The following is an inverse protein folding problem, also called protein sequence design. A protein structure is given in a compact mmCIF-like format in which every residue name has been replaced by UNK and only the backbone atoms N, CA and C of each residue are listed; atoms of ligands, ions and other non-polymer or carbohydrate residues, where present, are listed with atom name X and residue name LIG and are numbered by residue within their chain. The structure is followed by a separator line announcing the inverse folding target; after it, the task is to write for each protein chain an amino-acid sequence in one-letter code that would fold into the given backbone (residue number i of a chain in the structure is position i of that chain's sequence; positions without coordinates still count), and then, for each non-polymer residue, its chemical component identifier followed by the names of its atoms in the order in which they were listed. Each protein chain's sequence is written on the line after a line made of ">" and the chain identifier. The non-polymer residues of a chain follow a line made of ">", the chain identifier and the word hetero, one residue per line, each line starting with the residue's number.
data_IF_207882621141
#
_entry.id   IF_207882621141
#
_cell.length_a   1.000
_cell.length_b   1.000
_cell.length_c   1.000
_cell.angle_alpha   90.00
_cell.angle_beta   90.00
_cell.angle_gamma   90.00
#
_symmetry.space_group_name_H-M   'P 1'
#
loop_
_entity.id
_entity.type
_entity.pdbx_description
1 polymer ?
#
# COMPACT_ATOMS: atom_id res chain seq x y z
N UNK A 1 -24.02 -5.18 -8.00
CA UNK A 1 -24.61 -4.30 -6.71
C UNK A 1 -23.74 -4.99 -5.36
N UNK A 2 -22.93 -6.57 -5.36
CA UNK A 2 -22.26 -7.07 -4.08
C UNK A 2 -20.85 -6.72 -3.69
N UNK A 3 -20.55 -6.25 -4.71
CA UNK A 3 -19.24 -6.05 -4.75
C UNK A 3 -18.64 -4.28 -3.95
N UNK A 4 -19.67 -3.72 -4.16
CA UNK A 4 -19.80 -1.80 -3.56
C UNK A 4 -19.90 -2.41 -1.95
N UNK A 5 -20.53 -3.11 -1.22
CA UNK A 5 -21.24 -3.01 0.25
C UNK A 5 -19.99 -3.86 0.42
N UNK A 6 -19.51 -4.74 0.38
CA UNK A 6 -18.66 -5.64 1.09
C UNK A 6 -17.35 -4.79 0.74
N UNK A 7 -16.99 -3.76 -0.01
CA UNK A 7 -15.75 -3.13 0.07
C UNK A 7 -15.66 -1.81 0.98
N UNK A 8 -17.29 -1.16 1.29
CA UNK A 8 -17.35 -0.53 2.41
C UNK A 8 -17.11 -0.99 3.48
N UNK A 9 -17.77 -2.01 3.64
CA UNK A 9 -18.13 -2.82 5.27
C UNK A 9 -16.18 -3.12 5.59
N UNK A 10 -15.82 -3.81 4.17
CA UNK A 10 -14.15 -4.32 4.77
C UNK A 10 -13.14 -2.93 5.16
N UNK A 11 -13.50 -1.60 4.60
CA UNK A 11 -13.01 -0.71 4.83
C UNK A 11 -13.65 0.17 6.62
N UNK A 12 -14.99 -0.29 6.31
CA UNK A 12 -15.57 0.54 7.78
C UNK A 12 -14.97 -0.69 9.15
N UNK A 13 -15.02 -1.51 8.84
CA UNK A 13 -14.15 -2.82 9.82
C UNK A 13 -12.53 -2.36 10.06
N UNK A 14 -11.74 -2.26 8.90
CA UNK A 14 -10.11 -1.79 9.18
C UNK A 14 -10.48 -0.38 9.99
N UNK A 15 -10.99 0.30 9.14
CA UNK A 15 -11.07 1.61 9.89
C UNK A 15 -11.63 1.52 12.28
N UNK A 16 -12.38 0.89 12.37
CA UNK A 16 -13.16 0.67 13.22
C UNK A 16 -11.34 -0.12 13.81
N UNK A 17 -11.31 -1.26 14.01
CA UNK A 17 -10.38 -2.22 13.70
C UNK A 17 -9.05 -1.17 14.80
N UNK A 18 -8.30 0.23 13.46
CA UNK A 18 -7.34 0.88 13.53
C UNK A 18 -7.61 2.33 14.52
N UNK A 19 -8.74 2.46 14.68
CA UNK A 19 -8.68 3.41 15.87
C UNK A 19 -9.03 2.65 16.95
N UNK A 20 -9.78 1.54 17.42
CA UNK A 20 -9.57 0.59 18.28
C UNK A 20 -8.54 0.09 18.84
N UNK A 21 -7.47 0.01 17.95
CA UNK A 21 -5.47 -0.28 18.19
C UNK A 21 -5.16 0.85 18.63
N UNK A 22 -5.82 2.39 18.04
CA UNK A 22 -5.55 3.58 18.70
C UNK A 22 -6.11 3.82 20.02
N UNK A 23 -7.07 3.84 20.06
CA UNK A 23 -7.95 3.95 21.49
C UNK A 23 -6.83 2.85 22.67
N UNK A 24 -6.97 1.93 22.15
CA UNK A 24 -6.79 0.82 23.33
C UNK A 24 -4.72 1.41 23.80
N UNK A 25 -3.94 1.69 23.33
CA UNK A 25 -2.76 2.48 22.60
C UNK A 25 -2.96 3.95 23.59
N UNK A 26 -3.46 4.32 23.39
CA UNK A 26 -3.62 5.77 24.41
C UNK A 26 -4.28 5.20 25.58
N UNK A 27 -5.51 4.55 25.40
CA UNK A 27 -6.16 4.63 27.08
C UNK A 27 -5.10 3.80 28.28
N UNK A 28 -3.68 3.14 27.58
CA UNK A 28 -2.92 2.18 27.93
C UNK A 28 -2.19 3.39 28.54
N UNK A 29 -1.37 3.89 27.68
CA UNK A 29 -0.63 5.12 27.81
C UNK A 29 -0.53 6.70 28.35
N UNK A 30 -2.18 6.77 28.49
CA UNK A 30 -2.50 7.78 29.26
C UNK A 30 -2.15 9.48 29.17
N UNK A 31 -0.59 9.91 28.57
CA UNK A 31 -0.26 11.08 28.77
C UNK A 31 0.55 11.49 27.24
N UNK A 32 1.09 11.98 26.39
CA UNK A 32 1.93 12.27 25.58
C UNK A 32 3.04 12.33 25.30
N UNK A 33 3.91 12.26 26.86
CA UNK A 33 5.06 12.21 27.23
C UNK A 33 5.53 11.42 27.80
N UNK A 34 4.62 9.69 28.33
CA UNK A 34 4.56 8.47 28.57
C UNK A 34 4.81 7.77 27.66
N UNK A 35 4.38 7.72 26.49
CA UNK A 35 3.92 7.03 25.44
C UNK A 35 5.38 7.16 24.48
N UNK A 36 6.07 8.34 25.38
CA UNK A 36 7.90 8.19 25.04
C UNK A 36 8.66 7.58 25.98
N UNK A 37 8.52 7.56 27.40
CA UNK A 37 8.95 7.07 28.35
C UNK A 37 8.37 5.69 28.20
N UNK A 38 7.13 4.99 27.58
CA UNK A 38 6.47 3.34 27.64
C UNK A 38 7.39 2.46 27.02
N UNK A 39 8.34 2.62 25.89
CA UNK A 39 9.19 2.15 25.83
C UNK A 39 10.63 1.53 26.73
N UNK A 40 10.66 2.09 27.71
CA UNK A 40 11.41 1.84 29.00
C UNK A 40 10.45 1.57 30.27
N UNK A 41 9.44 1.20 30.50
CA UNK A 41 8.53 0.57 31.66
C UNK A 41 8.62 -1.01 31.35
N UNK A 42 9.46 -1.94 32.39
CA UNK A 42 9.26 -3.29 32.20
C UNK A 42 7.49 -3.86 32.33
N UNK A 43 6.68 -2.94 32.80
CA UNK A 43 5.08 -3.54 32.66
C UNK A 43 4.84 -3.64 31.14
N UNK A 44 5.14 -3.03 30.28
CA UNK A 44 4.68 -2.76 28.78
C UNK A 44 4.95 -3.86 27.77
N UNK A 45 5.73 -4.91 28.16
CA UNK A 45 6.31 -5.95 27.43
C UNK A 45 5.35 -6.82 26.67
N UNK A 46 4.30 -7.02 27.43
CA UNK A 46 3.44 -7.88 26.65
C UNK A 46 2.38 -6.54 25.45
N UNK A 47 2.06 -6.19 25.64
CA UNK A 47 1.97 -4.64 24.88
C UNK A 47 2.41 -4.81 23.32
N UNK A 48 3.95 -4.36 23.84
CA UNK A 48 4.76 -4.00 22.80
C UNK A 48 5.45 -5.76 21.88
N UNK A 49 5.12 -6.71 22.48
CA UNK A 49 4.98 -7.87 21.61
C UNK A 49 3.73 -8.40 20.88
N UNK A 50 2.34 -8.16 21.30
CA UNK A 50 1.15 -7.77 20.86
C UNK A 50 1.24 -6.63 19.53
N UNK A 51 1.05 -5.37 20.13
CA UNK A 51 1.35 -4.83 18.73
C UNK A 51 1.75 -5.49 17.38
N UNK A 52 3.07 -5.48 17.03
CA UNK A 52 3.92 -6.43 15.58
C UNK A 52 2.81 -7.25 15.27
N UNK A 53 2.55 -8.07 15.66
CA UNK A 53 1.57 -9.51 15.41
C UNK A 53 -0.06 -9.20 14.99
N UNK A 54 -0.49 -8.36 15.71
CA UNK A 54 -1.88 -7.24 15.39
C UNK A 54 -1.29 -6.57 13.85
N UNK A 55 -0.40 -6.40 13.78
CA UNK A 55 0.15 -5.26 12.71
C UNK A 55 0.36 -6.10 11.28
N UNK A 56 0.66 -7.23 12.03
CA UNK A 56 1.52 -8.58 11.02
C UNK A 56 0.25 -8.66 10.09
N UNK A 57 -1.11 -8.99 11.09
CA UNK A 57 -2.24 -9.83 10.43
C UNK A 57 -3.12 -8.77 9.42
N UNK A 58 -3.01 -7.47 9.53
CA UNK A 58 -3.80 -6.35 9.42
C UNK A 58 -2.96 -6.20 7.75
N UNK A 59 -1.71 -6.31 8.30
CA UNK A 59 -0.98 -6.46 6.40
C UNK A 59 -0.97 -7.29 5.95
N UNK A 60 -1.19 -8.62 6.50
CA UNK A 60 -1.80 -9.99 5.80
C UNK A 60 -3.61 -9.59 4.52
N UNK A 61 -4.16 -9.22 5.73
CA UNK A 61 -5.49 -9.19 5.43
C UNK A 61 -5.21 -7.70 4.02
N UNK A 62 -4.36 -7.00 4.64
CA UNK A 62 -4.85 -5.68 3.58
C UNK A 62 -4.03 -6.27 2.07
N UNK A 63 -2.95 -6.67 1.97
CA UNK A 63 -2.64 -7.29 0.28
C UNK A 63 -3.49 -7.98 0.25
N UNK A 64 -4.35 -9.03 1.11
CA UNK A 64 -5.15 -10.06 -0.15
C UNK A 64 -6.56 -9.38 -0.08
N UNK A 65 -6.20 -8.17 0.04
CA UNK A 65 -8.08 -7.59 -0.34
C UNK A 65 -7.24 -6.83 -1.44
N UNK A 66 -6.22 -6.51 -1.47
CA UNK A 66 -5.75 -5.79 -2.78
C UNK A 66 -5.24 -6.48 -3.85
N UNK A 67 -4.80 -7.61 -3.77
CA UNK A 67 -4.93 -8.76 -4.71
C UNK A 67 -6.01 -8.94 -5.24
N UNK A 68 -6.93 -9.19 -3.89
CA UNK A 68 -8.01 -10.00 -4.49
C UNK A 68 -8.95 -8.95 -5.36
N UNK A 69 -9.21 -7.22 -5.05
CA UNK A 69 -9.42 -6.24 -5.23
C UNK A 69 -9.02 -6.22 -7.74
N UNK A 70 -7.55 -6.69 -6.83
CA UNK A 70 -6.74 -6.16 -8.05
C UNK A 70 -7.15 -6.96 -9.38
N UNK A 71 -7.22 -8.44 -9.12
CA UNK A 71 -7.55 -9.79 -9.75
C UNK A 71 -8.96 -9.13 -10.73
N UNK A 72 -9.96 -9.04 -9.37
CA UNK A 72 -11.44 -9.33 -9.80
C UNK A 72 -11.42 -7.71 -11.21
N UNK A 73 -10.64 -6.29 -11.06
CA UNK A 73 -11.35 -5.70 -11.83
C UNK A 73 -10.17 -6.26 -12.95
N UNK A 74 -8.80 -6.74 -13.17
CA UNK A 74 -8.90 -7.18 -14.35
C UNK A 74 -9.87 -8.30 -15.02
N UNK A 75 -10.19 -9.26 -14.38
CA UNK A 75 -10.97 -10.09 -15.05
C UNK A 75 -12.25 -9.67 -15.48
N UNK A 76 -12.98 -8.98 -14.81
CA UNK A 76 -14.21 -7.89 -15.09
C UNK A 76 -13.58 -6.68 -16.59
N UNK A 77 -12.60 -6.58 -16.65
CA UNK A 77 -11.80 -5.75 -17.66
C UNK A 77 -12.28 -6.42 -18.81
N UNK A 78 -11.30 -7.98 -18.86
CA UNK A 78 -10.85 -8.94 -19.85
C UNK A 78 -12.28 -10.09 -20.04
N UNK A 79 -13.29 -10.00 -19.71
CA UNK A 79 -14.14 -11.15 -19.42
C UNK A 79 -15.52 -10.17 -20.20
N UNK A 80 -15.88 -8.58 -19.90
CA UNK A 80 -16.99 -8.20 -20.44
C UNK A 80 -16.75 -6.78 -21.07
N UNK A 81 -15.56 -6.20 -21.10
CA UNK A 81 -15.02 -5.12 -21.92
C UNK A 81 -16.06 -4.85 -22.85
N UNK A 82 -16.73 -5.48 -23.88
CA UNK A 82 -17.46 -5.48 -25.09
C UNK A 82 -19.10 -4.96 -24.36
N UNK A 83 -19.78 -5.35 -23.35
CA UNK A 83 -20.77 -5.25 -22.71
C UNK A 83 -21.10 -4.24 -21.97
N UNK A 84 -20.06 -3.80 -21.50
CA UNK A 84 -19.79 -2.45 -20.57
C UNK A 84 -20.26 -1.22 -21.35
N UNK A 85 -20.97 -0.26 -20.92
CA UNK A 85 -20.82 0.93 -21.13
C UNK A 85 -19.90 1.77 -20.80
N UNK A 86 -19.98 3.03 -22.24
CA UNK A 86 -17.89 3.89 -22.43
C UNK A 86 -17.71 4.26 -20.71
N UNK A 87 -18.88 5.09 -19.74
CA UNK A 87 -17.94 5.27 -18.40
C UNK A 87 -17.87 4.46 -17.66
N UNK A 88 -18.49 3.13 -17.74
CA UNK A 88 -18.04 1.75 -16.71
C UNK A 88 -16.59 1.14 -17.48
N UNK A 89 -16.47 1.24 -18.40
CA UNK A 89 -15.07 0.93 -19.04
C UNK A 89 -14.03 2.17 -18.54
N UNK A 90 -14.60 3.22 -18.50
CA UNK A 90 -13.40 4.47 -18.22
C UNK A 90 -13.46 4.56 -16.79
N UNK A 91 -14.05 4.09 -16.01
CA UNK A 91 -13.97 4.17 -14.40
C UNK A 91 -13.13 2.62 -14.12
N UNK A 92 -13.27 1.24 -14.54
CA UNK A 92 -12.69 -0.03 -14.59
C UNK A 92 -11.27 0.56 -15.03
N UNK A 93 -10.91 0.54 -16.15
CA UNK A 93 -9.63 1.20 -16.27
C UNK A 93 -8.71 2.07 -15.77
N UNK A 94 -9.59 3.34 -14.71
CA UNK A 94 -8.94 4.14 -14.15
C UNK A 94 -8.84 3.51 -12.88
N UNK A 95 -9.68 2.88 -12.58
CA UNK A 95 -9.52 2.28 -11.12
C UNK A 95 -8.01 0.95 -11.67
N UNK A 96 -8.02 -0.07 -12.32
CA UNK A 96 -6.59 -0.35 -12.66
C UNK A 96 -5.79 0.09 -12.44
N UNK A 97 -5.90 1.47 -13.31
CA UNK A 97 -4.53 2.20 -13.05
C UNK A 97 -4.07 2.79 -11.96
N UNK A 98 -5.30 2.80 -10.86
CA UNK A 98 -4.99 3.49 -9.74
C UNK A 98 -4.35 2.34 -8.46
N UNK A 99 -4.70 1.19 -8.73
CA UNK A 99 -4.16 -0.22 -8.39
C UNK A 99 -2.80 -0.02 -8.63
N UNK A 100 -2.71 0.13 -9.98
CA UNK A 100 -1.26 -0.14 -10.64
C UNK A 100 -0.32 0.32 -9.72
N UNK A 101 -0.58 1.46 -9.55
CA UNK A 101 0.39 2.79 -9.03
C UNK A 101 0.77 2.58 -7.76
N UNK A 102 -0.61 2.22 -6.66
CA UNK A 102 -0.60 1.86 -5.49
C UNK A 102 0.06 0.37 -5.02
N UNK A 103 0.49 -0.78 -6.05
CA UNK A 103 0.73 -1.52 -6.06
C UNK A 103 2.14 -1.64 -5.66
N UNK A 104 3.42 -0.94 -6.11
CA UNK A 104 4.76 -0.65 -5.35
C UNK A 104 4.68 -0.01 -4.17
N UNK A 105 4.04 0.82 -3.78
CA UNK A 105 3.93 1.59 -2.42
C UNK A 105 3.31 0.32 -0.88
N UNK A 106 2.29 -0.52 -1.30
CA UNK A 106 1.88 -1.20 -1.08
C UNK A 106 2.68 -2.35 -0.76
N UNK A 107 4.07 -2.56 -1.66
CA UNK A 107 4.89 -3.61 -1.24
C UNK A 107 6.12 -3.09 -0.97
N UNK A 108 6.46 -1.68 -0.86
CA UNK A 108 7.58 -1.27 -0.21
C UNK A 108 7.48 -1.08 1.33
N UNK A 109 5.66 -0.72 1.76
CA UNK A 109 5.27 -0.69 3.04
C UNK A 109 5.69 -1.69 3.86
N UNK A 110 4.62 -3.65 2.87
CA UNK A 110 4.76 -4.47 3.57
C UNK A 110 6.79 -4.67 3.83
N UNK A 111 7.28 -4.35 2.61
CA UNK A 111 8.83 -5.30 2.43
C UNK A 111 9.45 -4.62 3.62
N UNK A 112 9.29 -3.62 4.23
CA UNK A 112 9.72 -2.80 5.42
C UNK A 112 9.26 -2.91 6.48
N UNK A 113 7.83 -3.16 6.62
CA UNK A 113 7.70 -3.56 8.03
C UNK A 113 7.84 -4.89 8.39
N UNK A 114 7.77 -6.37 7.24
CA UNK A 114 8.36 -7.58 7.58
C UNK A 114 9.86 -7.04 7.63
N UNK A 115 10.48 -6.55 6.80
CA UNK A 115 12.07 -6.72 7.21
C UNK A 115 12.40 -6.07 9.10
N UNK A 116 11.69 -5.03 9.35
CA UNK A 116 11.29 -4.61 11.16
C UNK A 116 10.70 -5.26 12.00
N UNK A 117 10.32 -6.05 11.58
CA UNK A 117 9.63 -7.29 12.14
C UNK A 117 11.05 -8.33 12.63
N UNK A 118 11.22 -8.94 11.48
CA UNK A 118 12.35 -9.85 11.22
C UNK A 118 13.49 -9.71 12.34
N UNK A 119 13.93 -8.51 12.10
CA UNK A 119 15.01 -7.79 12.37
C UNK A 119 14.80 -7.73 14.24
N UNK A 120 13.55 -6.89 14.66
CA UNK A 120 13.00 -7.17 16.45
C UNK A 120 12.77 -8.59 16.68
N UNK A 121 12.17 -9.83 15.93
CA UNK A 121 12.41 -10.92 16.20
C UNK A 121 13.54 -11.56 16.55
N UNK A 122 14.89 -11.37 15.74
CA UNK A 122 15.83 -12.22 15.27
C UNK A 122 16.67 -11.17 16.69
N UNK A 123 16.96 -10.04 17.17
CA UNK A 123 17.52 -9.60 17.72
C UNK A 123 17.44 -9.84 19.46
N UNK A 124 15.75 -9.69 19.42
CA UNK A 124 15.14 -9.88 20.87
C UNK A 124 15.58 -11.41 21.77
N UNK A 125 15.95 -12.49 21.26
CA UNK A 125 16.36 -13.67 21.60
C UNK A 125 18.52 -13.57 22.06
N UNK A 126 18.83 -12.64 21.10
CA UNK A 126 20.70 -12.45 21.63
C UNK A 126 20.34 -11.20 22.16
N UNK A 127 19.89 -10.22 22.82
CA UNK A 127 20.29 -9.56 23.57
C UNK A 127 18.65 -9.42 24.36
N UNK A 128 18.80 -10.34 25.49
CA UNK A 128 17.67 -10.56 26.38
C UNK A 128 17.54 -9.33 27.70
N UNK A 129 18.50 -7.80 27.25
CA UNK A 129 18.34 -7.24 28.69
C UNK A 129 16.81 -6.03 28.29
N UNK A 130 16.75 -5.74 29.63
CA UNK A 130 15.51 -5.00 29.62
C UNK A 130 15.33 -4.01 28.78
N UNK A 131 17.01 -3.35 28.28
CA UNK A 131 16.33 -2.24 27.69
C UNK A 131 16.81 -2.48 26.33
N UNK A 132 15.46 -2.90 25.81
CA UNK A 132 15.49 -3.25 24.01
C UNK A 132 14.69 -2.16 23.81
N UNK A 133 14.69 -0.81 24.36
CA UNK A 133 14.70 0.60 23.82
C UNK A 133 14.75 0.83 22.63
N UNK A 134 16.39 0.86 22.09
CA UNK A 134 17.08 1.26 21.62
C UNK A 134 16.42 1.08 19.71
N UNK A 135 16.23 -0.67 19.59
CA UNK A 135 15.81 -1.38 19.12
C UNK A 135 14.64 -1.06 18.45
N UNK A 136 13.57 -0.98 19.33
CA UNK A 136 12.39 -0.90 19.09
C UNK A 136 11.97 1.04 18.10
N UNK A 137 13.06 1.98 19.11
CA UNK A 137 12.88 3.33 18.18
C UNK A 137 13.79 2.71 17.11
N UNK A 138 14.79 2.21 17.03
CA UNK A 138 15.54 2.41 15.67
C UNK A 138 14.23 1.62 14.56
N UNK A 139 13.61 0.26 14.71
CA UNK A 139 12.64 -0.12 13.86
C UNK A 139 11.28 0.46 13.42
N UNK A 140 10.91 1.14 14.96
CA UNK A 140 10.03 2.54 13.92
C UNK A 140 10.27 4.09 13.56
N UNK A 141 11.66 3.59 13.89
CA UNK A 141 12.63 5.04 12.64
C UNK A 141 12.36 4.73 11.47
N UNK A 142 12.49 3.10 10.65
CA UNK A 142 12.52 2.63 9.54
C UNK A 142 11.26 2.55 9.35
N UNK A 143 10.10 2.81 9.94
CA UNK A 143 8.95 3.13 9.33
C UNK A 143 8.92 4.95 8.91
N UNK A 144 9.38 5.84 9.43
CA UNK A 144 9.12 7.33 8.92
C UNK A 144 10.04 7.38 7.97
N UNK A 145 11.03 6.25 7.02
CA UNK A 145 11.51 6.56 6.12
C UNK A 145 10.34 6.42 5.27
N UNK A 146 9.35 5.49 5.25
CA UNK A 146 8.30 5.17 4.59
C UNK A 146 7.38 6.68 3.54
N UNK A 147 6.88 7.64 4.89
CA UNK A 147 6.79 8.81 4.55
C UNK A 147 7.75 9.81 3.48
N UNK A 148 8.88 9.78 3.31
CA UNK A 148 9.92 9.88 2.67
C UNK A 148 9.36 9.46 0.78
N UNK A 149 9.62 7.46 1.12
CA UNK A 149 9.63 6.97 -0.11
C UNK A 149 8.38 7.24 -0.79
N UNK A 150 7.43 7.19 -0.17
CA UNK A 150 6.31 7.23 -0.69
C UNK A 150 6.00 8.16 -1.48
N UNK A 151 6.29 9.44 -1.30
CA UNK A 151 6.04 11.00 -2.20
C UNK A 151 7.38 10.65 -3.46
N UNK A 152 8.13 9.95 -3.35
CA UNK A 152 8.90 9.81 -4.71
C UNK A 152 8.75 8.81 -5.45
N UNK A 153 8.46 7.49 -4.89
CA UNK A 153 7.48 6.62 -5.89
C UNK A 153 6.70 7.02 -6.30
N UNK A 154 5.60 8.10 -5.79
CA UNK A 154 4.46 8.77 -6.42
C UNK A 154 4.62 9.82 -7.57
N UNK A 155 5.48 10.04 -6.98
CA UNK A 155 6.15 11.29 -8.24
C UNK A 155 6.95 11.15 -9.33
N UNK A 156 7.74 9.21 -9.24
CA UNK A 156 8.49 9.08 -10.15
C UNK A 156 7.00 8.20 -11.02
N UNK A 157 6.15 7.50 -10.33
CA UNK A 157 5.74 7.12 -11.23
C UNK A 157 4.26 7.57 -12.01
N UNK A 158 4.14 9.04 -11.08
CA UNK A 158 3.28 10.14 -11.91
C UNK A 158 3.57 10.44 -13.34
N UNK A 159 5.29 10.77 -12.95
CA UNK A 159 6.11 11.38 -14.54
C UNK A 159 6.12 10.29 -15.38
N UNK A 160 6.16 9.26 -15.02
CA UNK A 160 6.10 8.26 -16.17
C UNK A 160 5.22 7.81 -16.91
N UNK A 161 4.08 7.89 -16.26
CA UNK A 161 2.33 7.83 -16.65
C UNK A 161 2.25 9.17 -17.26
N UNK A 162 2.77 10.27 -17.22
CA UNK A 162 2.80 11.77 -18.13
C UNK A 162 3.16 11.61 -19.56
N UNK A 163 4.45 10.77 -19.12
CA UNK A 163 5.44 10.32 -20.33
C UNK A 163 4.93 9.99 -21.58
N UNK A 164 4.28 8.47 -20.87
CA UNK A 164 3.19 7.90 -21.76
C UNK A 164 2.09 8.83 -22.29
N UNK A 165 1.13 9.13 -21.65
CA UNK A 165 0.15 10.25 -22.17
C UNK A 165 0.16 11.05 -22.76
N UNK A 166 1.33 11.84 -22.88
CA UNK A 166 2.04 12.45 -23.76
C UNK A 166 2.64 11.77 -25.25
N UNK A 167 3.09 10.74 -25.18
CA UNK A 167 3.50 9.66 -26.57
C UNK A 167 2.12 9.17 -26.90
N UNK A 168 1.49 8.91 -26.37
CA UNK A 168 0.07 8.43 -26.53
C UNK A 168 -1.19 9.57 -27.27
N UNK A 169 -0.71 10.79 -26.95
CA UNK A 169 -1.79 11.93 -27.57
C UNK A 169 -0.57 12.63 -28.90
N UNK A 170 0.28 12.37 -28.62
CA UNK A 170 1.76 12.99 -30.22
C UNK A 170 1.17 11.69 -31.14
N UNK A 171 1.20 10.56 -30.80
CA UNK A 171 0.50 9.52 -32.36
C UNK A 171 -0.39 9.76 -32.51
N UNK A 172 -1.61 10.18 -31.62
CA UNK A 172 -3.12 9.94 -31.98
C UNK A 172 -3.34 11.37 -32.53
N UNK A 173 -2.54 12.55 -32.33
CA UNK A 173 -2.53 14.36 -33.01
C UNK A 173 -1.54 14.10 -34.61
N UNK A 174 -0.81 13.12 -34.70
CA UNK A 174 -0.50 13.03 -35.99
C UNK A 174 -0.79 12.69 -36.91
N UNK A 175 -1.34 13.86 -37.40
CA UNK A 175 -2.17 13.60 -39.11
C UNK A 175 -1.86 12.89 -40.32
N UNK A 176 -2.03 12.15 -41.03
CA UNK A 176 -1.72 11.81 -43.02
C UNK A 176 -0.32 10.81 -42.41
N UNK A 177 0.72 11.15 -43.74
CA UNK A 177 1.64 10.33 -44.02
C UNK A 177 2.53 10.05 -42.93
N UNK A 178 2.78 10.39 -41.85
CA UNK A 178 3.38 10.19 -40.54
C UNK A 178 2.73 9.15 -39.72
N UNK A 179 1.47 9.37 -39.58
CA UNK A 179 0.27 8.12 -39.13
C UNK A 179 0.47 6.92 -39.46
N UNK A 180 0.35 6.74 -40.95
CA UNK A 180 0.99 5.57 -42.18
C UNK A 180 2.23 5.35 -41.98
N UNK A 181 3.45 5.65 -41.79
CA UNK A 181 4.48 5.23 -41.61
C UNK A 181 4.52 4.65 -40.72
N UNK A 182 4.20 5.07 -39.86
CA UNK A 182 4.75 5.15 -38.03
C UNK A 182 3.76 3.11 -37.74
N UNK A 183 2.21 3.17 -38.30
CA UNK A 183 1.88 2.01 -38.87
C UNK A 183 2.28 0.74 -39.77
N UNK A 184 2.84 1.52 -40.90
CA UNK A 184 2.87 0.38 -41.81
C UNK A 184 4.79 -0.32 -40.69
N UNK A 185 5.76 0.58 -39.96
CA UNK A 185 6.56 -0.06 -39.40
C UNK A 185 6.32 -0.99 -38.66
N UNK A 186 5.16 -0.43 -37.50
CA UNK A 186 4.59 -2.20 -36.99
C UNK A 186 4.18 -2.93 -37.18
N UNK A 187 3.77 -3.13 -38.44
CA UNK A 187 3.07 -4.54 -39.08
C UNK A 187 4.81 -5.55 -39.92
N UNK A 188 5.24 -4.48 -40.13
CA UNK A 188 6.75 -5.27 -40.63
C UNK A 188 7.74 -5.95 -39.63
N UNK A 189 7.73 -5.44 -38.43
CA UNK A 189 8.33 -5.99 -37.49
C UNK A 189 7.53 -7.40 -36.37
#
# INVERSE_FOLDING_TARGET
>A
HTGRSVGYLLNAAHLAATLLTWGVHMSVYGDWTDAHCTVVRPQGGNVHASLPMVSIVAEVVTISTFKRMFTRNCRLRDNIDNALTLSERYQLTENIRTLKLLTPIIWSHTLLGVIATVIFVIIKPIFPSPEQYPLVEETVSMLYLQGIFMPIIFRYRYRQDQIHEKELRTVNTTRGTTFASYHAQVITE
#
